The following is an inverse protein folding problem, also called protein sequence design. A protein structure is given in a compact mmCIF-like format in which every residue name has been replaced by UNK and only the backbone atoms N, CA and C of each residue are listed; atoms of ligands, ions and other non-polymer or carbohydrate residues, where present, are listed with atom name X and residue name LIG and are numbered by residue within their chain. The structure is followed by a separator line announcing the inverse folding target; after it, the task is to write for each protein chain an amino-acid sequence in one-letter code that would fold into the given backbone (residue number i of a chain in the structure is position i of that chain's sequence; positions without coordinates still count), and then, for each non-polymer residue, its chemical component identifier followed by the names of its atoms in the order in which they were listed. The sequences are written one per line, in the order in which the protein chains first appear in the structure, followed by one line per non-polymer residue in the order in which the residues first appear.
data_IF_878939864650
#
_entry.id   IF_878939864650
#
_cell.length_a   1.000
_cell.length_b   1.000
_cell.length_c   1.000
_cell.angle_alpha   90.00
_cell.angle_beta   90.00
_cell.angle_gamma   90.00
#
_symmetry.space_group_name_H-M   'P 1'
#
loop_
_entity.id
_entity.type
_entity.pdbx_description
1 polymer ?
#
# COMPACT_ATOMS: atom_id res chain seq x y z
N UNK A 1 7.86 -1.24 -17.02
CA UNK A 1 6.63 -0.95 -16.59
C UNK A 1 5.04 -1.55 -16.92
N UNK A 2 4.97 -2.88 -15.83
CA UNK A 2 3.29 -3.44 -16.13
C UNK A 2 2.55 -2.68 -16.91
N UNK A 3 1.61 -3.43 -17.59
CA UNK A 3 0.35 -2.74 -17.92
C UNK A 3 -0.59 -2.38 -16.34
N UNK A 4 -0.77 -1.07 -16.02
CA UNK A 4 -1.18 -0.97 -15.04
C UNK A 4 -2.93 -0.75 -15.58
N UNK A 5 -4.05 -1.08 -14.99
CA UNK A 5 -5.03 -1.59 -15.34
C UNK A 5 -5.98 -0.09 -14.21
N UNK A 6 -6.71 0.62 -15.23
CA UNK A 6 -7.34 1.49 -15.09
C UNK A 6 -9.23 1.30 -14.96
N UNK A 7 -9.70 1.91 -14.32
CA UNK A 7 -11.24 1.82 -14.32
C UNK A 7 -11.41 3.01 -14.51
N UNK A 8 -12.06 3.60 -15.88
CA UNK A 8 -13.10 4.92 -15.83
C UNK A 8 -14.46 4.57 -15.80
N UNK A 9 -15.43 5.08 -14.82
CA UNK A 9 -16.60 5.35 -14.14
C UNK A 9 -16.88 6.68 -14.65
N UNK A 10 -17.92 6.94 -15.88
CA UNK A 10 -18.52 8.51 -16.40
C UNK A 10 -19.67 7.88 -17.39
N UNK A 11 -21.05 9.09 -17.07
CA UNK A 11 -22.61 8.57 -17.57
C UNK A 11 -22.41 9.39 -19.00
N UNK A 12 -20.83 9.92 -19.08
CA UNK A 12 -20.96 10.41 -20.54
C UNK A 12 -19.68 9.76 -21.41
N UNK A 13 -20.65 9.39 -22.51
CA UNK A 13 -19.79 8.82 -23.18
C UNK A 13 -18.58 9.41 -24.18
N UNK A 14 -18.76 10.67 -24.35
CA UNK A 14 -17.87 11.33 -24.74
C UNK A 14 -16.40 11.70 -24.10
N UNK A 15 -16.41 11.44 -22.86
CA UNK A 15 -15.70 11.59 -21.74
C UNK A 15 -14.88 9.91 -21.41
N UNK A 16 -15.73 9.28 -21.65
CA UNK A 16 -14.98 8.12 -21.11
C UNK A 16 -14.70 7.31 -22.48
N UNK A 17 -15.00 7.59 -23.34
CA UNK A 17 -14.05 7.84 -24.96
C UNK A 17 -12.89 8.45 -25.37
N UNK A 18 -12.66 9.42 -24.60
CA UNK A 18 -11.87 10.69 -24.74
C UNK A 18 -10.84 10.10 -23.46
N UNK A 19 -10.88 9.35 -22.39
CA UNK A 19 -10.05 9.22 -21.59
C UNK A 19 -9.06 7.99 -21.75
N UNK A 20 -10.07 6.53 -22.21
CA UNK A 20 -9.80 5.77 -22.45
C UNK A 20 -8.94 5.75 -23.50
N UNK A 21 -9.14 6.42 -24.70
CA UNK A 21 -7.72 6.68 -25.85
C UNK A 21 -6.75 7.05 -25.51
N UNK A 22 -7.02 8.29 -24.36
CA UNK A 22 -5.67 9.12 -24.51
C UNK A 22 -5.08 8.23 -23.20
N UNK A 23 -5.10 7.58 -22.26
CA UNK A 23 -4.98 7.20 -21.47
C UNK A 23 -4.13 5.62 -21.53
N UNK A 24 -5.08 4.88 -22.67
CA UNK A 24 -4.51 3.68 -23.72
C UNK A 24 -3.27 3.66 -24.89
N UNK A 25 -3.28 5.32 -25.48
CA UNK A 25 -2.04 5.48 -25.71
C UNK A 25 -0.76 5.64 -25.15
N UNK A 26 -1.00 5.89 -23.75
CA UNK A 26 0.19 6.03 -22.90
C UNK A 26 0.76 4.44 -22.61
N UNK A 27 -0.69 3.75 -22.43
CA UNK A 27 0.16 1.91 -22.44
C UNK A 27 -0.45 1.67 -20.61
N UNK A 28 -1.67 2.23 -21.21
CA UNK A 28 -2.14 1.86 -19.69
C UNK A 28 -3.53 0.70 -20.45
N UNK A 29 -3.83 -0.02 -19.44
CA UNK A 29 -5.28 -1.21 -19.97
C UNK A 29 -5.83 -0.45 -19.21
N UNK A 30 -7.23 0.21 -20.07
CA UNK A 30 -8.32 0.57 -19.58
C UNK A 30 -9.75 0.12 -19.83
N UNK A 31 -10.49 0.27 -18.95
CA UNK A 31 -11.66 -0.39 -18.65
C UNK A 31 -12.45 0.42 -18.27
N UNK A 32 -13.69 0.56 -19.22
CA UNK A 32 -14.63 1.88 -18.64
C UNK A 32 -15.87 1.43 -17.71
N UNK A 33 -16.68 2.07 -17.57
CA UNK A 33 -18.01 1.95 -17.18
C UNK A 33 -18.95 2.53 -17.42
N UNK A 34 -20.34 2.93 -17.61
CA UNK A 34 -21.25 4.00 -17.73
C UNK A 34 -21.72 4.64 -16.34
N UNK A 35 -21.72 3.75 -15.38
CA UNK A 35 -22.32 4.31 -14.02
C UNK A 35 -21.91 3.22 -12.84
N UNK A 36 -21.96 3.68 -11.78
CA UNK A 36 -21.84 2.75 -10.64
C UNK A 36 -21.94 1.39 -10.62
N UNK A 37 -23.36 1.04 -11.24
CA UNK A 37 -24.19 -0.13 -11.45
C UNK A 37 -23.00 -1.01 -11.93
N UNK A 38 -22.09 -0.61 -13.30
CA UNK A 38 -21.99 -1.34 -14.01
C UNK A 38 -19.80 -1.50 -13.29
N UNK A 39 -19.70 -0.44 -12.65
CA UNK A 39 -18.10 -0.60 -12.02
C UNK A 39 -17.96 -1.57 -11.04
N UNK A 40 -19.02 -1.83 -9.83
CA UNK A 40 -18.77 -2.35 -8.95
C UNK A 40 -18.16 -3.75 -9.28
N UNK A 41 -19.31 -4.37 -10.42
CA UNK A 41 -18.89 -6.06 -10.72
C UNK A 41 -17.52 -6.02 -11.45
N UNK A 42 -17.10 -4.98 -11.84
CA UNK A 42 -15.56 -5.15 -12.81
C UNK A 42 -14.77 -4.95 -11.42
N UNK A 43 -14.75 -4.29 -10.72
CA UNK A 43 -13.74 -4.43 -9.24
C UNK A 43 -13.39 -5.62 -8.65
N UNK A 44 -14.86 -6.33 -8.65
CA UNK A 44 -14.70 -7.84 -8.07
C UNK A 44 -14.32 -8.82 -9.15
N UNK A 45 -14.05 -8.33 -10.54
CA UNK A 45 -13.39 -9.30 -11.87
C UNK A 45 -12.19 -9.33 -11.84
N UNK A 46 -11.65 -7.85 -11.75
CA UNK A 46 -10.34 -7.18 -12.46
C UNK A 46 -9.75 -6.49 -10.92
N UNK A 47 -8.49 -6.88 -11.09
CA UNK A 47 -7.26 -6.30 -10.66
C UNK A 47 -7.29 -4.60 -11.12
N UNK A 48 -8.08 -3.45 -10.31
CA UNK A 48 -7.35 -1.79 -11.08
C UNK A 48 -6.08 -1.22 -10.00
N UNK A 49 -5.73 -0.36 -10.58
CA UNK A 49 -4.68 0.36 -9.58
C UNK A 49 -4.87 1.39 -9.38
N UNK A 50 -5.55 2.27 -10.43
CA UNK A 50 -6.67 3.37 -10.19
C UNK A 50 -7.78 3.42 -10.67
N UNK A 51 -8.52 3.99 -10.47
CA UNK A 51 -10.09 4.40 -10.29
C UNK A 51 -10.58 5.61 -10.75
N UNK A 52 -10.68 6.35 -12.23
CA UNK A 52 -11.00 7.51 -12.42
C UNK A 52 -12.70 7.52 -12.11
N UNK A 53 -13.54 8.58 -11.60
CA UNK A 53 -15.26 8.33 -11.43
C UNK A 53 -15.08 9.59 -11.63
N UNK A 54 -16.32 9.74 -12.19
CA UNK A 54 -17.46 11.01 -12.13
C UNK A 54 -17.69 11.24 -10.48
N UNK A 55 -18.32 11.63 -10.33
CA UNK A 55 -18.34 12.21 -8.74
C UNK A 55 -20.11 12.59 -9.12
N UNK A 56 -20.24 12.75 -9.76
CA UNK A 56 -22.17 12.75 -9.68
C UNK A 56 -22.58 11.72 -11.68
N UNK A 57 -22.80 10.35 -10.76
CA UNK A 57 -24.10 9.78 -11.77
C UNK A 57 -25.46 9.18 -11.18
N UNK A 58 -25.93 8.91 -11.65
CA UNK A 58 -27.49 8.29 -11.58
C UNK A 58 -27.21 6.65 -10.91
N UNK A 59 -27.93 6.40 -9.70
CA UNK A 59 -28.33 5.21 -9.02
C UNK A 59 -26.94 5.70 -8.10
N UNK A 60 -25.79 4.94 -8.69
CA UNK A 60 -24.34 4.68 -7.53
C UNK A 60 -23.74 6.42 -8.16
N UNK A 61 -23.24 6.85 -6.98
CA UNK A 61 -22.53 7.84 -7.38
C UNK A 61 -21.15 7.56 -7.07
N UNK A 62 -20.36 8.62 -7.30
CA UNK A 62 -18.57 8.28 -7.47
C UNK A 62 -18.01 8.36 -6.05
N UNK A 63 -19.26 8.99 -5.42
CA UNK A 63 -19.06 8.80 -3.45
C UNK A 63 -18.63 7.29 -3.19
N UNK A 64 -20.12 6.62 -3.44
CA UNK A 64 -19.95 5.31 -3.38
C UNK A 64 -19.25 4.40 -4.07
N UNK A 65 -18.84 4.75 -4.96
CA UNK A 65 -17.83 3.50 -5.54
C UNK A 65 -16.27 4.04 -5.31
N UNK A 66 -16.15 5.12 -4.67
CA UNK A 66 -15.39 5.44 -3.94
C UNK A 66 -14.82 4.16 -2.49
N UNK A 67 -15.89 4.92 -1.79
CA UNK A 67 -15.94 4.04 -0.69
C UNK A 67 -16.04 2.51 -1.17
N UNK A 68 -16.24 2.10 -2.00
CA UNK A 68 -16.29 0.04 -2.47
C UNK A 68 -15.12 0.17 -2.66
N UNK A 69 -14.23 1.00 -3.34
CA UNK A 69 -12.69 0.92 -3.85
C UNK A 69 -12.55 0.60 -2.63
N UNK A 70 -12.17 1.80 -1.51
CA UNK A 70 -11.23 1.56 -0.57
C UNK A 70 -11.67 0.66 0.59
N UNK A 71 -13.20 0.28 0.32
CA UNK A 71 -13.31 -1.38 1.08
C UNK A 71 -12.66 -2.66 0.73
N UNK A 72 -12.93 -2.53 -0.25
CA UNK A 72 -12.03 -3.83 -1.10
C UNK A 72 -10.72 -3.60 -0.98
N UNK A 73 -9.77 -2.81 -1.37
CA UNK A 73 -8.59 -2.24 -1.48
C UNK A 73 -8.15 -1.14 -1.18
N UNK A 74 -7.47 -0.82 -0.01
CA UNK A 74 -7.26 0.57 0.26
C UNK A 74 -6.17 0.94 -0.68
N UNK A 75 -5.26 0.38 -1.58
CA UNK A 75 -4.19 0.66 -2.74
C UNK A 75 -4.43 0.98 -3.51
N UNK A 76 -6.15 0.51 -4.11
CA UNK A 76 -6.62 1.15 -5.11
C UNK A 76 -5.95 2.51 -5.41
N UNK A 77 -5.58 3.39 -6.10
CA UNK A 77 -6.08 5.00 -5.83
C UNK A 77 -6.88 5.36 -6.79
N UNK A 78 -7.73 6.33 -6.20
CA UNK A 78 -8.67 6.85 -6.96
C UNK A 78 -8.84 8.51 -6.90
N UNK A 79 -9.54 8.87 -8.73
CA UNK A 79 -9.14 10.03 -8.73
C UNK A 79 -10.80 10.66 -9.40
N UNK A 80 -11.09 11.74 -8.73
CA UNK A 80 -12.29 12.05 -9.27
C UNK A 80 -12.94 12.69 -9.94
N UNK A 81 -13.18 12.86 -11.16
CA UNK A 81 -13.99 13.48 -11.98
C UNK A 81 -15.52 14.56 -11.57
N UNK A 82 -15.15 15.89 -11.57
CA UNK A 82 -16.23 16.53 -11.38
C UNK A 82 -16.61 17.84 -11.74
N UNK A 83 -17.73 18.22 -11.90
CA UNK A 83 -18.47 19.73 -12.64
C UNK A 83 -18.67 20.28 -12.01
N UNK A 84 -18.82 21.90 -12.50
CA UNK A 84 -18.97 23.03 -11.61
C UNK A 84 -20.10 22.40 -10.59
N UNK A 85 -19.75 23.09 -9.29
CA UNK A 85 -20.74 23.25 -8.30
C UNK A 85 -20.40 22.00 -6.92
N UNK A 86 -19.54 21.37 -6.95
CA UNK A 86 -19.20 19.99 -6.14
C UNK A 86 -18.25 20.36 -4.95
N UNK A 87 -17.60 21.35 -4.96
CA UNK A 87 -16.53 21.56 -4.20
C UNK A 87 -16.91 20.96 -2.75
N UNK A 88 -18.07 21.01 -1.95
CA UNK A 88 -17.74 20.20 -0.79
C UNK A 88 -17.98 18.57 -0.76
N UNK A 89 -18.30 17.89 -1.42
CA UNK A 89 -18.18 17.01 -1.91
C UNK A 89 -17.06 16.79 -2.49
N UNK A 90 -15.87 17.12 -3.48
CA UNK A 90 -14.39 17.23 -3.69
C UNK A 90 -13.96 16.33 -2.40
N UNK A 91 -14.15 18.29 -1.74
CA UNK A 91 -13.31 17.85 -0.10
C UNK A 91 -13.47 16.54 0.75
N UNK A 92 -14.73 16.41 0.91
CA UNK A 92 -14.89 15.15 1.57
C UNK A 92 -14.26 14.17 0.99
N UNK A 93 -14.28 13.64 -0.50
CA UNK A 93 -13.79 12.66 -0.89
C UNK A 93 -11.95 12.68 -0.76
N UNK A 94 -11.54 13.89 -0.63
CA UNK A 94 -10.04 14.26 -0.70
C UNK A 94 -9.92 13.59 0.78
N UNK A 95 -10.54 14.08 1.84
CA UNK A 95 -10.40 14.25 3.60
C UNK A 95 -10.35 12.41 3.98
N UNK A 96 -11.79 12.27 3.56
CA UNK A 96 -12.46 11.29 4.77
C UNK A 96 -12.32 10.22 3.79
N UNK A 97 -12.87 10.33 2.03
CA UNK A 97 -12.88 9.67 1.50
C UNK A 97 -11.78 8.38 0.81
N UNK A 98 -10.84 9.32 1.39
CA UNK A 98 -9.13 8.77 0.46
C UNK A 98 -8.48 8.78 -0.95
N UNK A 99 -9.75 9.67 -1.28
CA UNK A 99 -9.20 10.00 -2.97
C UNK A 99 -8.02 10.66 -2.84
N UNK A 100 -7.38 10.40 -4.26
CA UNK A 100 -6.21 10.72 -4.91
C UNK A 100 -5.94 12.26 -4.80
N UNK A 101 -6.95 12.39 -5.82
CA UNK A 101 -6.90 13.85 -6.11
C UNK A 101 -8.14 14.14 -7.06
N UNK A 102 -8.41 15.23 -7.36
CA UNK A 102 -9.61 15.44 -8.54
C UNK A 102 -8.92 15.97 -9.89
N UNK A 103 -10.33 16.33 -10.84
CA UNK A 103 -10.20 16.71 -12.27
C UNK A 103 -11.38 17.54 -12.21
N UNK A 104 -10.55 18.87 -12.93
CA UNK A 104 -12.15 19.40 -12.70
C UNK A 104 -12.92 19.18 -14.38
N UNK A 105 -14.19 18.72 -14.72
CA UNK A 105 -14.40 18.84 -15.81
C UNK A 105 -15.03 20.34 -16.66
N UNK A 106 -14.87 20.55 -18.01
CA UNK A 106 -14.32 19.67 -19.01
C UNK A 106 -12.94 19.63 -18.77
N UNK A 107 -12.45 18.60 -19.37
CA UNK A 107 -10.53 18.48 -19.49
C UNK A 107 -10.13 18.84 -20.64
N UNK A 108 -10.41 20.02 -21.08
CA UNK A 108 -9.73 21.13 -21.31
C UNK A 108 -8.41 20.94 -21.38
N UNK A 109 -7.17 20.59 -20.63
CA UNK A 109 -5.98 19.98 -20.88
C UNK A 109 -5.58 18.29 -20.28
N UNK A 110 -5.85 17.66 -21.39
CA UNK A 110 -5.39 16.15 -21.22
C UNK A 110 -3.95 15.99 -20.63
N UNK A 111 -2.84 16.81 -20.19
CA UNK A 111 -1.76 16.69 -19.91
C UNK A 111 -2.19 16.61 -18.15
N UNK A 112 -3.09 17.12 -17.96
CA UNK A 112 -3.32 16.99 -16.62
C UNK A 112 -3.60 15.67 -15.92
N UNK A 113 -4.55 15.38 -16.97
CA UNK A 113 -5.14 13.82 -16.60
C UNK A 113 -3.60 12.96 -16.59
N UNK A 114 -3.26 13.33 -17.76
CA UNK A 114 -1.69 11.96 -17.64
C UNK A 114 -1.04 12.23 -16.28
N UNK A 115 -0.92 13.69 -15.61
CA UNK A 115 0.06 13.92 -14.90
C UNK A 115 -0.48 13.15 -13.52
N UNK A 116 -1.64 13.25 -13.35
CA UNK A 116 -2.81 12.99 -11.86
C UNK A 116 -2.53 11.65 -11.90
N UNK A 117 -3.37 10.90 -13.14
CA UNK A 117 -2.30 9.33 -13.07
C UNK A 117 -1.70 8.70 -12.84
N UNK A 118 -0.44 9.34 -13.71
CA UNK A 118 0.84 9.08 -13.26
C UNK A 118 1.26 8.96 -11.74
N UNK A 119 0.94 10.30 -11.05
CA UNK A 119 1.33 10.73 -9.67
C UNK A 119 0.40 9.29 -8.96
N UNK A 120 -0.83 9.44 -8.85
CA UNK A 120 -1.66 8.34 -8.00
C UNK A 120 -1.24 6.40 -8.50
N UNK A 121 -0.61 6.33 -9.91
CA UNK A 121 0.22 5.04 -9.72
C UNK A 121 1.61 5.05 -9.08
N UNK A 122 2.44 6.16 -9.34
CA UNK A 122 3.55 6.47 -8.47
C UNK A 122 3.25 5.93 -6.58
N UNK A 123 2.34 6.72 -6.48
CA UNK A 123 1.92 6.50 -5.40
C UNK A 123 1.55 5.17 -4.44
N UNK A 124 1.04 4.46 -5.76
CA UNK A 124 0.54 3.56 -5.39
C UNK A 124 1.62 2.05 -5.27
N UNK A 125 2.72 2.74 -5.90
CA UNK A 125 4.04 1.76 -6.23
C UNK A 125 4.69 2.07 -5.04
N UNK A 126 4.87 3.06 -4.94
CA UNK A 126 5.87 3.64 -3.62
C UNK A 126 5.03 2.80 -1.86
N UNK A 127 3.98 3.43 -1.94
CA UNK A 127 3.09 2.50 -0.94
C UNK A 127 3.52 0.91 -0.85
N UNK A 128 3.28 0.25 -1.37
CA UNK A 128 3.30 -1.32 -1.88
C UNK A 128 4.37 -1.78 -1.66
N UNK A 129 5.73 -0.79 -2.26
CA UNK A 129 7.15 -1.15 -1.88
C UNK A 129 7.32 -0.93 -0.25
N UNK A 130 7.53 0.20 0.43
CA UNK A 130 7.38 0.29 1.93
C UNK A 130 6.53 -0.30 2.62
N UNK A 131 5.15 -1.05 2.50
CA UNK A 131 5.04 -2.58 3.00
C UNK A 131 5.57 -3.91 3.00
N UNK A 132 6.12 -3.66 1.90
CA UNK A 132 7.13 -5.04 1.32
C UNK A 132 8.39 -4.75 2.20
N UNK A 133 9.23 -3.87 2.56
CA UNK A 133 10.21 -3.36 3.29
C UNK A 133 9.67 -3.83 4.65
N UNK A 134 8.82 -3.10 4.75
CA UNK A 134 8.47 -3.25 6.35
C UNK A 134 8.50 -4.54 6.80
N UNK A 135 7.81 -5.49 5.83
CA UNK A 135 7.28 -7.10 6.50
C UNK A 135 8.51 -7.32 6.52
N UNK A 136 9.38 -7.34 5.27
CA UNK A 136 11.20 -8.19 5.35
C UNK A 136 12.30 -7.48 6.59
N UNK A 137 12.03 -6.15 6.82
CA UNK A 137 12.55 -6.22 8.01
C UNK A 137 12.12 -6.70 9.19
N UNK A 138 10.43 -6.55 9.46
CA UNK A 138 9.75 -7.36 10.85
C UNK A 138 10.24 -8.89 10.54
N UNK A 139 10.37 -9.59 9.47
CA UNK A 139 10.92 -10.85 9.42
C UNK A 139 12.25 -11.07 9.84
N UNK A 140 13.22 -10.09 8.82
CA UNK A 140 14.32 -10.11 9.53
C UNK A 140 14.68 -9.89 11.03
N UNK A 141 14.15 -8.66 11.82
CA UNK A 141 14.20 -9.15 13.02
C UNK A 141 13.98 -10.33 14.14
N UNK A 142 12.55 -10.65 13.24
CA UNK A 142 12.27 -11.56 14.10
C UNK A 142 13.14 -13.20 14.21
N UNK A 143 14.10 -13.62 12.69
CA UNK A 143 15.18 -14.25 12.85
C UNK A 143 16.41 -14.13 13.56
N UNK A 144 16.43 -12.87 13.60
CA UNK A 144 17.63 -11.98 14.73
C UNK A 144 17.19 -12.32 15.69
N UNK A 145 16.01 -12.06 16.42
CA UNK A 145 15.92 -12.51 18.09
C UNK A 145 15.68 -13.51 18.08
N UNK A 146 15.49 -14.75 17.26
CA UNK A 146 15.48 -16.34 17.49
C UNK A 146 17.05 -16.81 17.65
N UNK A 147 17.58 -16.30 16.67
CA UNK A 147 19.44 -16.87 16.90
C UNK A 147 19.91 -16.42 17.77
N UNK A 148 19.51 -15.36 18.32
CA UNK A 148 20.06 -14.93 19.96
C UNK A 148 19.96 -15.10 20.95
N UNK A 149 18.33 -15.94 20.53
CA UNK A 149 17.79 -16.10 22.21
C UNK A 149 18.67 -17.79 22.04
N UNK A 150 18.71 -18.55 20.73
CA UNK A 150 19.65 -19.47 20.41
C UNK A 150 21.01 -19.42 21.10
N UNK A 151 21.71 -18.84 20.81
CA UNK A 151 23.02 -18.49 21.33
C UNK A 151 23.15 -18.40 23.19
N UNK A 152 22.07 -17.77 23.17
CA UNK A 152 22.10 -16.94 24.74
C UNK A 152 21.52 -18.13 25.45
N UNK A 153 20.90 -19.36 25.37
CA UNK A 153 20.41 -20.72 25.92
C UNK A 153 21.98 -21.46 25.55
N UNK A 154 22.32 -21.46 24.71
CA UNK A 154 23.56 -22.23 24.46
C UNK A 154 25.11 -22.07 25.50
N UNK A 155 24.63 -20.36 25.64
CA UNK A 155 25.61 -19.97 26.23
C UNK A 155 25.28 -20.00 28.00
N UNK A 156 24.06 -20.38 28.65
CA UNK A 156 23.51 -20.63 29.45
C UNK A 156 23.94 -22.25 29.68
N UNK A 157 24.24 -23.35 29.10
CA UNK A 157 24.37 -24.37 28.92
C UNK A 157 25.82 -24.56 28.90
N UNK A 158 26.57 -23.87 28.68
CA UNK A 158 28.19 -24.09 28.38
C UNK A 158 28.52 -23.34 29.85
N UNK A 159 27.76 -21.99 30.19
CA UNK A 159 28.32 -21.81 31.67
C UNK A 159 27.76 -23.25 32.82
N UNK A 160 27.00 -23.75 33.17
CA UNK A 160 26.50 -24.82 33.58
C UNK A 160 27.64 -25.84 34.10
N UNK A 161 27.93 -25.99 32.59
CA UNK A 161 28.93 -27.27 32.73
C UNK A 161 30.32 -26.93 33.15
N UNK A 162 30.59 -25.68 33.09
CA UNK A 162 32.19 -24.83 33.30
C UNK A 162 31.79 -24.63 35.12
N UNK A 163 30.78 -24.01 35.48
CA UNK A 163 30.57 -23.75 37.15
C UNK A 163 30.35 -25.19 37.87
N UNK A 164 30.13 -26.32 37.40
CA UNK A 164 30.21 -27.55 37.75
C UNK A 164 31.45 -28.61 37.51
N UNK A 165 32.28 -27.58 37.43
CA UNK A 165 33.73 -28.18 36.53
C UNK A 165 34.47 -27.84 38.08
N UNK A 166 35.15 -29.04 38.38
CA UNK A 166 36.45 -29.03 39.63
C UNK A 166 37.64 -28.07 39.62
N UNK A 167 37.61 -27.79 38.76
CA UNK A 167 38.90 -26.67 37.72
C UNK A 167 38.57 -25.14 38.87
N UNK A 168 39.11 -24.87 39.88
CA UNK A 168 38.91 -23.61 40.45
C UNK A 168 39.43 -22.31 39.17
N UNK A 169 40.48 -22.63 39.12
CA UNK A 169 40.69 -21.58 37.89
C UNK A 169 39.73 -21.51 36.36
N UNK A 170 39.50 -22.09 35.92
CA UNK A 170 38.63 -22.27 34.87
C UNK A 170 37.09 -21.61 35.37
N UNK A 171 36.93 -21.85 36.68
CA UNK A 171 35.78 -21.39 37.49
C UNK A 171 35.22 -20.09 37.41
N UNK A 172 36.93 -19.13 37.98
CA UNK A 172 36.88 -18.43 38.24
C UNK A 172 36.55 -17.15 37.18
N UNK A 173 37.80 -17.16 35.72
CA UNK A 173 38.07 -16.43 34.82
C UNK A 173 36.77 -16.74 34.14
N UNK A 174 36.30 -17.91 33.94
CA UNK A 174 35.52 -18.12 32.54
C UNK A 174 34.17 -18.03 32.88
N UNK A 175 33.47 -17.95 33.99
CA UNK A 175 31.95 -17.44 34.31
C UNK A 175 31.86 -16.28 34.29
N UNK A 176 32.20 -15.42 35.04
CA UNK A 176 32.31 -13.84 34.97
C UNK A 176 31.94 -13.45 33.43
N UNK A 177 33.02 -13.68 32.66
CA UNK A 177 33.07 -13.78 30.93
C UNK A 177 32.00 -13.71 30.35
N UNK A 178 30.98 -15.28 30.56
CA UNK A 178 30.03 -15.41 30.24
C UNK A 178 29.15 -15.15 30.58
N UNK A 179 29.11 -14.45 31.70
CA UNK A 179 27.47 -13.60 32.64
C UNK A 179 27.67 -12.29 31.62
N UNK A 180 28.82 -11.59 31.61
CA UNK A 180 28.92 -10.57 30.87
C UNK A 180 28.34 -10.38 29.42
N UNK A 181 28.65 -11.35 28.43
CA UNK A 181 28.20 -11.97 27.55
C UNK A 181 26.53 -12.08 27.29
N UNK A 182 26.13 -12.51 28.02
CA UNK A 182 24.75 -12.92 28.03
C UNK A 182 24.21 -11.63 28.94
N UNK A 183 24.59 -11.31 29.49
CA UNK A 183 23.94 -9.46 29.87
C UNK A 183 23.74 -8.77 28.61
N UNK A 184 24.89 -8.46 27.61
CA UNK A 184 25.16 -8.20 26.49
C UNK A 184 24.26 -8.19 25.11
N UNK A 185 24.01 -9.59 25.30
CA UNK A 185 22.78 -10.52 24.36
C UNK A 185 21.41 -10.28 25.05
N UNK A 186 21.09 -10.18 26.44
CA UNK A 186 19.47 -10.24 26.94
C UNK A 186 19.34 -8.16 26.57
N UNK A 187 20.70 -7.40 26.86
CA UNK A 187 20.09 -5.96 26.42
C UNK A 187 19.92 -5.12 25.49
N UNK A 188 20.51 -6.14 23.93
CA UNK A 188 20.16 -5.96 23.04
C UNK A 188 18.89 -6.56 22.12
N UNK A 189 18.14 -7.03 23.17
CA UNK A 189 16.54 -7.74 22.74
C UNK A 189 15.16 -6.52 22.80
#
# INVERSE_FOLDING_TARGET
MGNENILVVDDDEDILELIERHLSNKGYEVVTAYDGEQALPLLEKVKFDLVITDLKMPKIDGMEVLRRVKEKDPNIEVVILTGHGTMDSVIEALRDGGAFDYLQKPLYNIKQLSFVTRKALERKHLRLENQRLIETLKEGNRRLKEKLARVSRDLNGIMSIVASSSDHELTQTIVPALEAIIEILKSGQ
#
